data_IF_846465584708
#
_entry.id   IF_846465584708
#
_cell.length_a   1.000
_cell.length_b   1.000
_cell.length_c   1.000
_cell.angle_alpha   90.00
_cell.angle_beta   90.00
_cell.angle_gamma   90.00
#
_symmetry.space_group_name_H-M   'P 1'
#
loop_
_entity.id
_entity.type
_entity.pdbx_description
1 polymer ?
#
# COMPACT_ATOMS: atom_id res chain seq x y z
N UNK A 1 44.03 30.14 -2.93
CA UNK A 1 42.96 30.07 -2.13
C UNK A 1 42.64 28.80 -1.99
N UNK A 2 42.33 28.07 -1.05
CA UNK A 2 41.70 26.52 -0.67
C UNK A 2 40.25 26.58 -1.28
N UNK A 3 39.59 25.96 -1.84
CA UNK A 3 38.25 25.23 -2.24
C UNK A 3 37.85 24.92 -0.75
N UNK A 4 36.55 25.16 -0.48
CA UNK A 4 35.91 24.61 0.84
C UNK A 4 35.43 23.48 0.54
N UNK A 5 35.83 22.35 1.24
CA UNK A 5 34.75 20.85 0.95
C UNK A 5 33.50 20.99 1.80
N UNK A 6 32.53 21.13 0.76
CA UNK A 6 31.11 21.06 0.44
C UNK A 6 30.75 19.57 2.00
N UNK A 7 30.54 20.67 2.55
CA UNK A 7 29.74 19.90 4.24
C UNK A 7 28.40 18.98 3.29
N UNK A 8 28.62 17.62 3.89
CA UNK A 8 27.43 16.63 2.96
C UNK A 8 26.76 16.90 4.54
N UNK A 9 25.33 17.26 4.00
CA UNK A 9 24.16 17.00 4.67
C UNK A 9 23.90 16.19 5.96
N UNK A 10 23.83 16.23 7.52
CA UNK A 10 23.78 15.29 7.87
C UNK A 10 23.03 14.72 7.81
N UNK A 11 23.25 13.34 8.33
CA UNK A 11 22.19 12.06 8.66
C UNK A 11 20.70 11.87 9.01
N UNK A 12 21.32 12.82 9.70
CA UNK A 12 19.81 13.62 10.90
C UNK A 12 18.83 14.22 10.10
N UNK A 13 19.04 15.48 9.23
CA UNK A 13 18.18 16.66 8.13
C UNK A 13 17.76 15.43 7.03
N UNK A 14 18.59 14.36 6.67
CA UNK A 14 18.05 13.45 5.33
C UNK A 14 16.86 12.92 5.90
N UNK A 15 16.78 12.38 7.44
CA UNK A 15 15.86 11.36 8.31
C UNK A 15 14.79 12.53 8.36
N UNK A 16 14.94 13.47 8.78
CA UNK A 16 13.74 14.37 9.13
C UNK A 16 12.94 14.67 8.13
N UNK A 17 13.01 14.66 6.92
CA UNK A 17 12.38 14.94 5.61
C UNK A 17 11.82 13.37 5.02
N UNK A 18 12.59 12.20 5.69
CA UNK A 18 11.84 10.98 5.25
C UNK A 18 10.11 10.77 5.77
N UNK A 19 9.49 10.63 4.62
CA UNK A 19 7.94 10.30 4.94
C UNK A 19 8.14 9.38 5.84
N UNK A 20 8.91 8.11 5.61
CA UNK A 20 9.28 6.91 6.59
C UNK A 20 9.23 7.54 8.32
N UNK A 21 10.27 8.39 8.76
CA UNK A 21 10.37 9.05 9.99
C UNK A 21 9.47 9.58 10.49
N UNK A 22 8.35 10.15 9.85
CA UNK A 22 7.20 10.84 10.18
C UNK A 22 5.96 9.72 10.54
N UNK A 23 5.98 8.54 9.47
CA UNK A 23 4.65 7.36 9.95
C UNK A 23 5.16 6.37 10.98
N UNK A 24 7.09 6.64 11.39
CA UNK A 24 7.31 5.72 12.62
C UNK A 24 6.98 6.97 13.64
N UNK A 25 7.27 8.27 13.73
CA UNK A 25 6.81 8.73 14.65
C UNK A 25 5.54 8.68 15.05
N UNK A 26 4.51 8.70 13.83
CA UNK A 26 2.53 8.82 14.19
C UNK A 26 2.47 7.22 15.22
N UNK A 27 3.34 6.31 14.35
CA UNK A 27 3.16 4.91 15.17
C UNK A 27 3.45 4.71 16.60
N UNK A 28 4.49 5.37 16.66
CA UNK A 28 5.07 5.53 18.23
C UNK A 28 4.16 6.78 19.21
N UNK A 29 3.77 7.40 18.54
CA UNK A 29 2.82 8.35 19.41
C UNK A 29 1.77 8.14 19.79
N UNK A 30 1.02 7.18 18.61
CA UNK A 30 -0.44 6.14 18.74
C UNK A 30 -0.29 5.67 20.04
N UNK A 31 0.94 4.63 19.51
CA UNK A 31 1.24 3.94 20.95
C UNK A 31 1.63 4.13 22.12
N UNK A 32 2.11 5.27 22.44
CA UNK A 32 2.24 5.82 23.86
C UNK A 32 0.72 6.47 23.96
N UNK A 33 -0.30 7.26 23.32
CA UNK A 33 -1.24 7.95 23.45
C UNK A 33 -2.32 6.78 24.01
N UNK A 34 -1.98 5.78 23.52
CA UNK A 34 -3.00 4.51 23.43
C UNK A 34 -2.49 3.96 24.81
N UNK A 35 -1.40 3.25 25.17
CA UNK A 35 -1.00 3.10 26.32
C UNK A 35 -1.30 3.74 27.50
N UNK A 36 -1.45 5.02 27.81
CA UNK A 36 -1.55 5.94 28.79
C UNK A 36 -2.95 5.86 29.20
N UNK A 37 -3.14 5.43 30.49
CA UNK A 37 -4.42 5.19 31.50
C UNK A 37 -4.11 6.29 32.34
N UNK A 38 -5.02 7.08 32.38
CA UNK A 38 -5.07 8.42 33.61
C UNK A 38 -6.46 7.81 34.37
N UNK A 39 -6.41 7.39 35.75
CA UNK A 39 -7.47 7.14 36.44
C UNK A 39 -8.28 6.03 35.75
N UNK A 40 -7.46 4.76 35.22
CA UNK A 40 -8.52 3.74 35.03
C UNK A 40 -9.36 4.19 33.53
N UNK A 41 -9.03 5.82 33.08
CA UNK A 41 -9.89 5.63 31.58
C UNK A 41 -8.63 5.71 30.85
N UNK A 42 -9.17 5.57 29.34
CA UNK A 42 -7.98 5.93 28.17
C UNK A 42 -8.12 7.35 27.74
N UNK A 43 -6.71 7.55 27.49
CA UNK A 43 -6.38 9.35 27.65
C UNK A 43 -7.47 10.02 26.01
N UNK A 44 -7.73 8.83 25.73
CA UNK A 44 -8.23 9.35 24.27
C UNK A 44 -9.81 8.77 24.46
N UNK A 45 -11.08 9.77 24.67
CA UNK A 45 -11.90 9.10 25.04
C UNK A 45 -12.47 8.77 23.47
N UNK A 46 -13.77 7.40 23.60
CA UNK A 46 -14.35 6.71 22.73
C UNK A 46 -14.92 7.60 21.66
N UNK A 47 -15.41 8.83 21.95
CA UNK A 47 -16.07 9.07 20.38
C UNK A 47 -15.00 10.50 19.96
N UNK A 48 -13.58 10.44 20.16
CA UNK A 48 -12.86 10.66 19.37
C UNK A 48 -12.04 9.69 18.65
N UNK A 49 -11.52 8.84 19.27
CA UNK A 49 -11.00 7.75 18.42
C UNK A 49 -12.37 7.43 17.74
N UNK A 50 -13.84 6.89 17.70
CA UNK A 50 -14.26 6.87 16.42
C UNK A 50 -14.57 7.58 15.61
N UNK A 51 -14.23 9.04 15.80
CA UNK A 51 -13.99 10.23 14.63
C UNK A 51 -13.04 9.49 13.96
N UNK A 52 -11.44 9.23 14.37
CA UNK A 52 -10.69 8.84 13.92
C UNK A 52 -10.88 7.47 12.78
N UNK A 53 -11.18 6.64 13.67
CA UNK A 53 -11.84 5.16 13.04
C UNK A 53 -12.50 5.68 11.67
N UNK A 54 -13.51 6.04 11.73
CA UNK A 54 -14.60 6.96 11.07
C UNK A 54 -13.34 7.59 9.68
N UNK A 55 -12.70 8.55 9.72
CA UNK A 55 -11.37 8.68 8.72
C UNK A 55 -10.77 7.70 8.17
N UNK A 56 -10.62 6.95 9.05
CA UNK A 56 -9.53 5.61 8.27
C UNK A 56 -10.04 5.09 7.84
N UNK A 57 -11.80 4.87 8.01
CA UNK A 57 -12.43 3.66 7.07
C UNK A 57 -12.87 4.46 5.77
N UNK A 58 -13.08 5.84 5.60
CA UNK A 58 -13.23 6.46 4.68
C UNK A 58 -12.24 6.77 3.68
N UNK A 59 -10.91 6.88 3.98
CA UNK A 59 -9.94 6.42 3.60
C UNK A 59 -9.45 4.86 2.67
N UNK A 60 -9.46 3.95 3.80
CA UNK A 60 -9.67 2.70 3.14
C UNK A 60 -10.60 2.23 1.76
N UNK A 61 -11.46 2.85 2.25
CA UNK A 61 -12.54 2.61 1.24
C UNK A 61 -12.18 3.74 -0.23
N UNK A 62 -11.88 4.26 0.09
CA UNK A 62 -11.24 5.47 -0.92
C UNK A 62 -9.83 4.45 -1.83
N UNK A 63 -8.86 4.32 -1.03
CA UNK A 63 -7.99 3.57 -1.65
C UNK A 63 -8.20 2.01 -1.92
N UNK A 64 -9.29 1.31 -1.60
CA UNK A 64 -10.02 0.34 -2.48
C UNK A 64 -10.63 0.47 -4.09
N UNK A 65 -11.55 1.54 -3.61
CA UNK A 65 -11.61 2.39 -5.07
C UNK A 65 -10.61 2.63 -6.50
N UNK A 66 -9.32 3.02 -5.46
CA UNK A 66 -8.65 3.86 -6.50
C UNK A 66 -7.72 2.51 -7.28
N UNK A 67 -7.22 1.52 -6.06
CA UNK A 67 -6.58 0.27 -7.06
C UNK A 67 -6.69 -0.06 -8.16
N UNK A 68 -7.56 -0.39 -8.52
CA UNK A 68 -7.92 -0.84 -9.88
C UNK A 68 -7.75 0.12 -10.92
N UNK A 69 -8.18 1.15 -10.62
CA UNK A 69 -8.19 2.35 -11.43
C UNK A 69 -6.16 2.80 -11.65
N UNK A 70 -5.59 2.45 -10.95
CA UNK A 70 -3.98 2.59 -10.51
C UNK A 70 -3.89 1.57 -11.66
N UNK A 71 -3.66 0.02 -11.40
CA UNK A 71 -3.78 -1.04 -11.51
C UNK A 71 -4.19 -1.12 -13.63
N UNK A 72 -5.37 -0.70 -14.15
CA UNK A 72 -5.28 0.16 -15.35
C UNK A 72 -4.41 1.08 -15.79
N UNK A 73 -4.40 2.13 -15.17
CA UNK A 73 -3.40 3.33 -15.65
C UNK A 73 -2.45 3.04 -15.60
N UNK A 74 -1.65 1.79 -15.25
CA UNK A 74 -0.10 2.31 -14.70
C UNK A 74 0.44 1.11 -15.64
N UNK A 75 -0.61 -0.11 -15.12
CA UNK A 75 0.37 -1.58 -15.77
C UNK A 75 -0.03 -1.39 -17.39
N UNK A 76 -1.32 -1.40 -17.88
CA UNK A 76 -1.61 -0.70 -19.54
C UNK A 76 -0.82 -0.30 -20.67
N UNK A 77 -0.30 1.02 -20.74
CA UNK A 77 0.80 1.36 -21.18
C UNK A 77 1.92 0.63 -20.84
N UNK A 78 2.37 0.47 -19.29
CA UNK A 78 3.95 -0.37 -19.30
C UNK A 78 4.13 -1.59 -20.07
N UNK A 79 2.88 -2.51 -20.03
CA UNK A 79 2.88 -3.77 -20.85
C UNK A 79 2.71 -3.56 -22.46
N UNK A 80 1.63 -2.17 -22.88
CA UNK A 80 2.09 -1.25 -24.34
C UNK A 80 3.68 -1.23 -24.80
N UNK A 81 4.33 -0.18 -23.73
CA UNK A 81 5.56 -0.10 -23.91
C UNK A 81 6.63 -1.41 -24.12
N UNK A 82 6.69 -2.58 -23.42
CA UNK A 82 7.56 -3.82 -23.43
C UNK A 82 7.84 -3.88 -25.08
N UNK A 83 6.35 -3.63 -26.09
CA UNK A 83 6.44 -4.16 -27.64
C UNK A 83 6.68 -5.34 -27.87
N UNK A 84 7.03 -6.18 -29.01
CA UNK A 84 6.83 -7.36 -29.39
C UNK A 84 8.27 -8.22 -28.87
N UNK A 85 8.89 -7.76 -28.13
CA UNK A 85 9.44 -8.72 -27.10
C UNK A 85 9.43 -8.91 -25.75
N UNK A 86 7.88 -8.70 -25.54
CA UNK A 86 7.18 -8.22 -23.86
C UNK A 86 7.35 -9.94 -23.29
N UNK A 87 6.79 -11.10 -24.37
CA UNK A 87 6.60 -12.24 -23.94
C UNK A 87 7.63 -12.80 -23.49
N UNK A 88 8.53 -12.55 -23.70
CA UNK A 88 9.95 -13.47 -22.94
C UNK A 88 10.08 -12.43 -21.43
N UNK A 89 10.37 -11.21 -21.25
CA UNK A 89 10.30 -10.54 -20.15
C UNK A 89 9.48 -11.12 -19.36
N UNK A 90 8.59 -10.79 -20.25
CA UNK A 90 6.85 -11.04 -19.11
C UNK A 90 7.05 -12.32 -18.23
N UNK A 91 7.35 -13.28 -18.88
CA UNK A 91 7.88 -15.02 -18.83
C UNK A 91 8.64 -14.82 -17.96
N UNK A 92 9.78 -14.26 -18.04
CA UNK A 92 10.95 -14.57 -16.73
C UNK A 92 10.43 -13.32 -15.42
N UNK A 93 9.75 -12.48 -15.71
CA UNK A 93 9.53 -11.55 -14.33
C UNK A 93 8.40 -12.41 -13.52
N UNK A 94 7.80 -12.76 -14.25
CA UNK A 94 6.48 -13.89 -13.76
C UNK A 94 7.53 -14.91 -12.68
N UNK A 95 8.06 -15.72 -13.31
CA UNK A 95 9.01 -16.83 -12.80
C UNK A 95 9.77 -16.75 -11.97
N UNK A 96 10.10 -14.96 -11.79
CA UNK A 96 10.80 -14.65 -10.82
C UNK A 96 10.08 -14.29 -9.80
N UNK A 97 8.03 -13.37 -10.05
CA UNK A 97 7.80 -13.16 -9.16
C UNK A 97 7.16 -14.26 -8.11
N UNK A 98 6.92 -15.51 -8.90
CA UNK A 98 6.18 -16.92 -8.58
C UNK A 98 7.90 -17.53 -7.23
N UNK A 99 8.88 -17.58 -8.29
CA UNK A 99 9.96 -17.84 -7.27
C UNK A 99 10.49 -16.88 -5.73
N UNK A 100 10.37 -15.62 -5.90
CA UNK A 100 10.35 -14.83 -4.79
C UNK A 100 9.27 -14.78 -3.49
N UNK A 101 7.83 -15.82 -4.49
CA UNK A 101 7.00 -15.18 -3.49
C UNK A 101 6.80 -16.80 -2.56
N UNK A 102 7.00 -18.02 -3.53
CA UNK A 102 7.13 -19.60 -2.79
C UNK A 102 8.29 -19.16 -1.97
N UNK A 103 9.67 -18.61 -1.70
CA UNK A 103 10.75 -18.21 -1.15
C UNK A 103 10.24 -17.48 0.12
N UNK A 104 9.33 -16.75 0.12
CA UNK A 104 8.87 -15.94 1.10
C UNK A 104 7.96 -16.44 1.71
N UNK A 105 6.66 -17.34 1.01
CA UNK A 105 6.33 -17.89 1.81
C UNK A 105 7.05 -19.18 2.52
N UNK A 106 7.57 -20.01 1.86
CA UNK A 106 8.54 -20.76 2.88
C UNK A 106 9.19 -20.16 4.01
N UNK A 107 10.03 -19.32 3.79
CA UNK A 107 11.19 -18.35 4.80
C UNK A 107 9.68 -18.08 6.37
N UNK A 108 8.97 -17.38 5.83
CA UNK A 108 7.68 -17.15 6.41
C UNK A 108 7.12 -18.71 7.52
N UNK A 109 6.56 -19.46 6.99
CA UNK A 109 6.36 -20.68 7.56
C UNK A 109 7.22 -20.85 7.89
N UNK A 110 9.03 -20.92 8.31
CA UNK A 110 9.76 -21.46 8.74
C UNK A 110 9.88 -20.80 9.95
N UNK A 111 9.81 -19.10 9.96
CA UNK A 111 10.00 -18.74 10.82
C UNK A 111 8.72 -18.68 11.63
N UNK A 112 7.12 -19.25 11.71
CA UNK A 112 6.02 -19.13 12.35
C UNK A 112 6.14 -20.54 12.89
N UNK A 113 6.77 -21.18 12.24
CA UNK A 113 6.64 -23.07 13.06
C UNK A 113 7.82 -22.98 13.46
N UNK A 114 8.71 -22.06 13.98
CA UNK A 114 9.90 -22.21 14.87
C UNK A 114 9.33 -21.22 16.05
N UNK A 115 8.80 -19.77 16.15
CA UNK A 115 8.35 -18.71 16.88
C UNK A 115 7.06 -19.53 17.38
N UNK A 116 6.03 -20.15 16.87
CA UNK A 116 4.48 -19.64 17.53
C UNK A 116 4.39 -20.80 18.57
N UNK A 117 5.30 -21.79 18.72
CA UNK A 117 5.09 -22.78 19.91
C UNK A 117 5.74 -22.25 20.74
N UNK A 118 6.35 -21.32 21.00
CA UNK A 118 7.03 -20.70 22.07
C UNK A 118 6.41 -19.52 22.35
N UNK A 119 5.80 -18.28 21.64
CA UNK A 119 4.58 -17.71 21.71
C UNK A 119 3.23 -17.95 22.01
N UNK A 120 2.74 -19.04 21.35
CA UNK A 120 1.25 -19.53 22.20
C UNK A 120 1.61 -20.74 23.16
N UNK A 121 2.59 -21.15 23.65
CA UNK A 121 2.63 -22.00 24.91
C UNK A 121 1.59 -21.46 25.88
N UNK A 122 0.47 -21.69 25.88
CA UNK A 122 0.00 -20.74 27.32
C UNK A 122 -1.59 -20.26 27.15
N UNK A 123 -1.46 -19.59 25.66
CA UNK A 123 -2.38 -18.70 25.12
C UNK A 123 -3.61 -19.41 24.39
N UNK A 124 -4.87 -19.76 24.37
CA UNK A 124 -6.12 -20.60 24.17
C UNK A 124 -5.98 -19.58 23.36
N UNK A 125 -7.11 -20.10 22.09
CA UNK A 125 -7.56 -19.28 21.10
C UNK A 125 -9.32 -18.97 20.87
N UNK A 126 -9.42 -19.46 22.21
CA UNK A 126 -10.56 -18.99 23.08
C UNK A 126 -10.23 -17.37 24.08
N UNK A 127 -9.03 -16.52 23.72
CA UNK A 127 -9.12 -15.69 24.71
C UNK A 127 -8.73 -15.00 23.87
N UNK A 128 -8.28 -14.89 22.30
CA UNK A 128 -8.64 -13.97 21.37
C UNK A 128 -9.96 -13.37 21.26
N UNK A 129 -10.77 -12.59 22.00
CA UNK A 129 -12.07 -12.20 22.12
C UNK A 129 -11.44 -11.13 21.75
N UNK A 130 -12.74 -10.12 20.58
CA UNK A 130 -12.28 -9.15 19.79
C UNK A 130 -12.23 -8.35 21.07
N UNK A 131 -11.12 -7.48 21.58
CA UNK A 131 -10.68 -6.32 22.70
C UNK A 131 -11.54 -5.66 22.69
N UNK A 132 -11.87 -5.61 23.93
CA UNK A 132 -13.25 -5.04 24.48
C UNK A 132 -13.15 -3.38 24.27
N UNK A 133 -13.78 -2.85 23.31
CA UNK A 133 -13.45 -1.32 23.39
C UNK A 133 -12.56 -1.40 21.65
N UNK A 134 -12.65 -2.22 20.96
CA UNK A 134 -12.60 -1.71 19.64
C UNK A 134 -13.45 -0.59 19.10
N UNK A 135 -12.46 0.26 18.07
CA UNK A 135 -13.44 1.77 18.10
C UNK A 135 -13.90 0.94 16.99
N UNK A 136 -15.10 1.70 16.76
CA UNK A 136 -16.21 1.93 15.25
C UNK A 136 -16.44 3.22 14.64
N UNK A 137 -16.61 3.14 13.42
CA UNK A 137 -16.76 4.35 12.70
C UNK A 137 -18.06 4.78 12.86
N UNK A 138 -18.63 6.22 13.25
CA UNK A 138 -19.77 6.29 13.15
C UNK A 138 -20.51 6.14 11.93
N UNK A 139 -20.25 5.87 11.00
CA UNK A 139 -21.04 5.52 9.53
C UNK A 139 -19.47 5.04 8.84
N UNK A 140 -20.30 3.95 7.75
CA UNK A 140 -19.49 3.67 6.40
C UNK A 140 -19.90 3.79 5.17
N UNK A 141 -19.18 4.69 4.48
CA UNK A 141 -19.49 4.73 3.26
C UNK A 141 -19.05 3.69 2.06
N UNK A 142 -19.79 2.93 1.40
CA UNK A 142 -19.45 2.17 0.60
C UNK A 142 -18.90 2.43 -0.86
N UNK A 143 -18.04 2.66 -1.01
CA UNK A 143 -17.17 3.08 -2.31
C UNK A 143 -16.79 1.45 -3.16
N UNK A 144 -17.88 0.76 -3.55
CA UNK A 144 -17.40 -0.20 -4.09
C UNK A 144 -16.54 -0.07 -5.18
N UNK A 145 -15.28 -1.07 -5.89
CA UNK A 145 -14.57 -0.45 -6.23
C UNK A 145 -15.18 -0.74 -8.62
N UNK A 146 -14.67 0.01 -9.34
CA UNK A 146 -15.59 -0.01 -10.39
C UNK A 146 -14.94 -1.30 -10.85
N UNK A 147 -14.09 -2.39 -10.69
CA UNK A 147 -13.58 -3.52 -11.15
C UNK A 147 -12.94 -4.11 -9.94
N UNK A 148 -13.17 -5.46 -9.84
CA UNK A 148 -12.29 -6.16 -9.02
C UNK A 148 -10.85 -6.43 -9.44
N UNK A 149 -9.92 -6.56 -8.55
CA UNK A 149 -8.56 -6.22 -8.65
C UNK A 149 -8.08 -7.42 -9.76
N UNK A 150 -8.52 -8.00 -9.87
CA UNK A 150 -8.19 -9.60 -10.55
C UNK A 150 -9.03 -9.33 -12.23
N UNK A 151 -9.68 -8.95 -12.60
CA UNK A 151 -10.55 -8.12 -13.65
C UNK A 151 -9.72 -7.28 -14.30
N UNK A 152 -8.99 -6.34 -13.35
CA UNK A 152 -8.23 -5.03 -13.31
C UNK A 152 -6.91 -5.26 -14.24
N UNK A 153 -6.25 -6.36 -13.61
CA UNK A 153 -5.36 -7.00 -13.98
C UNK A 153 -5.27 -7.98 -15.57
N UNK A 154 -6.63 -8.63 -15.68
CA UNK A 154 -6.46 -9.32 -16.51
C UNK A 154 -6.78 -8.23 -17.70
N UNK A 155 -7.72 -7.08 -17.74
CA UNK A 155 -7.98 -6.11 -18.61
C UNK A 155 -6.81 -5.18 -18.88
N UNK A 156 -6.06 -4.86 -17.89
CA UNK A 156 -4.40 -4.11 -18.00
C UNK A 156 -3.84 -5.09 -19.30
N UNK A 157 -3.65 -6.52 -19.23
CA UNK A 157 -2.70 -7.26 -19.80
C UNK A 157 -3.69 -7.86 -21.19
N UNK A 158 -4.55 -7.59 -21.57
CA UNK A 158 -5.37 -7.61 -22.60
C UNK A 158 -5.51 -6.08 -23.45
N UNK A 159 -5.58 -5.44 -22.98
CA UNK A 159 -5.48 -3.89 -23.19
C UNK A 159 -3.28 -3.99 -23.82
N UNK A 160 -2.43 -4.33 -22.71
CA UNK A 160 -1.52 -3.55 -23.08
C UNK A 160 -1.00 -4.36 -24.12
N UNK A 161 -1.51 -5.61 -24.19
CA UNK A 161 -0.45 -6.81 -25.80
C UNK A 161 -1.63 -6.25 -26.48
N UNK A 162 -2.98 -5.25 -26.53
CA UNK A 162 -3.35 -4.91 -28.11
C UNK A 162 -2.61 -3.76 -28.72
N UNK A 163 -2.52 -3.46 -27.47
CA UNK A 163 -1.87 -1.31 -27.85
C UNK A 163 -0.62 -1.84 -28.20
N UNK A 164 0.54 -3.21 -27.99
CA UNK A 164 1.69 -3.43 -28.19
C UNK A 164 1.39 -3.28 -29.63
N UNK A 165 0.60 -3.76 -30.20
CA UNK A 165 0.25 -4.52 -31.60
C UNK A 165 -0.25 -3.21 -32.47
N UNK A 166 -0.57 -2.11 -32.18
CA UNK A 166 -1.48 -0.93 -32.84
C UNK A 166 -0.63 0.43 -31.66
N UNK A 167 0.41 0.71 -32.48
CA UNK A 167 1.71 1.31 -31.92
C UNK A 167 1.22 2.99 -32.34
N UNK A 168 0.60 3.07 -33.04
CA UNK A 168 0.30 4.78 -33.50
C UNK A 168 -1.02 4.83 -33.08
N UNK A 169 -2.04 4.22 -32.24
CA UNK A 169 -3.19 3.94 -31.82
C UNK A 169 -3.59 5.37 -31.40
N UNK A 170 -5.09 5.65 -31.44
CA UNK A 170 -6.06 7.06 -30.62
C UNK A 170 -6.01 6.07 -28.96
N UNK A 171 -6.49 5.42 -29.12
CA UNK A 171 -6.13 4.60 -27.89
C UNK A 171 -5.12 4.69 -26.97
N UNK A 172 -3.67 4.17 -27.62
CA UNK A 172 -2.60 4.47 -27.25
C UNK A 172 -2.30 5.65 -26.28
N UNK A 173 -2.58 6.80 -26.88
CA UNK A 173 -2.32 8.29 -26.47
C UNK A 173 -3.58 8.45 -25.37
N UNK A 174 -4.48 7.82 -25.59
CA UNK A 174 -5.94 8.17 -24.67
C UNK A 174 -4.91 7.39 -22.71
N UNK A 175 -4.43 5.91 -23.21
CA UNK A 175 -3.70 5.26 -21.97
C UNK A 175 -2.55 6.44 -21.29
N UNK A 176 -1.93 7.05 -22.34
CA UNK A 176 -0.15 7.78 -21.89
C UNK A 176 -1.14 8.81 -20.81
N UNK A 177 -2.18 9.51 -21.50
CA UNK A 177 -2.84 10.80 -20.90
C UNK A 177 -3.43 10.07 -19.40
N UNK A 178 -4.19 9.35 -19.47
CA UNK A 178 -4.85 8.33 -18.58
C UNK A 178 -4.08 8.19 -17.24
N UNK A 179 -2.38 7.60 -17.88
CA UNK A 179 -1.19 7.08 -16.85
C UNK A 179 -0.91 9.04 -16.20
N UNK A 180 -0.68 9.85 -17.07
CA UNK A 180 -0.29 11.01 -16.32
C UNK A 180 -1.54 11.26 -15.12
N UNK A 181 -2.83 11.33 -15.62
CA UNK A 181 -3.81 11.90 -14.46
C UNK A 181 -3.59 10.80 -13.30
N UNK A 182 -3.45 9.59 -13.56
CA UNK A 182 -3.38 8.46 -12.09
C UNK A 182 -1.96 8.43 -11.47
N UNK A 183 -0.88 9.34 -12.17
CA UNK A 183 0.18 9.50 -11.39
C UNK A 183 0.07 10.76 -10.66
N UNK A 184 -0.14 12.14 -11.03
CA UNK A 184 -1.12 12.84 -10.46
C UNK A 184 -1.88 12.55 -9.50
N UNK A 185 -3.26 11.87 -9.12
CA UNK A 185 -3.94 11.37 -7.73
C UNK A 185 -2.58 10.55 -7.19
N UNK A 186 -1.80 9.89 -7.77
CA UNK A 186 -0.87 8.86 -6.60
C UNK A 186 -0.22 10.62 -5.69
N UNK A 187 0.56 11.43 -6.32
CA UNK A 187 1.26 12.27 -5.93
C UNK A 187 0.53 13.17 -5.14
N UNK A 188 -0.47 13.68 -5.54
CA UNK A 188 -1.33 14.59 -4.80
C UNK A 188 -2.64 14.46 -4.03
N UNK A 189 -2.95 12.83 -3.58
CA UNK A 189 -3.79 12.61 -2.57
C UNK A 189 -3.38 11.76 -2.07
N UNK A 190 -3.01 10.33 -3.09
CA UNK A 190 -2.40 9.22 -1.93
C UNK A 190 -1.33 9.50 -0.70
N UNK A 191 -0.21 10.31 -1.73
CA UNK A 191 0.84 10.31 -1.05
C UNK A 191 0.49 11.37 0.67
N UNK A 192 0.51 12.57 0.38
CA UNK A 192 0.18 13.34 1.48
C UNK A 192 -0.80 13.07 2.37
N UNK A 193 -1.74 11.64 1.50
CA UNK A 193 -2.71 10.97 2.93
C UNK A 193 -1.99 10.40 3.88
#
# INVERSE_FOLDING_TARGET
MPSNPSASPSLAHRLSHSILTWVIGAILLALLLGSIRIGGHPLIPKPVGNVFATFSDLFSQFLSFSIPLIIIGLVTPAIADLGRGAGKWLGVTTALAYASTLFAGFLTFLVCYATFPRLLAGTSLADVSKPEGALSSYFTVEMPPAVEVMTALLLSFVLGIGLSMVPRGVLRKGFIEFRAIITRLIERIIIPL
#
